data_IF_969129854157
#
_entry.id   IF_969129854157
#
_cell.length_a   1.000
_cell.length_b   1.000
_cell.length_c   1.000
_cell.angle_alpha   90.00
_cell.angle_beta   90.00
_cell.angle_gamma   90.00
#
_symmetry.space_group_name_H-M   'P 1'
#
loop_
_entity.id
_entity.type
_entity.pdbx_description
1 polymer ?
#
# COMPACT_ATOMS: atom_id res chain seq x y z
N UNK A 1 18.46 14.34 -13.64
CA UNK A 1 18.67 12.72 -12.45
C UNK A 1 17.54 12.34 -13.50
N UNK A 2 17.79 11.01 -14.06
CA UNK A 2 16.62 10.25 -13.89
C UNK A 2 16.52 9.14 -12.64
N UNK A 3 15.26 9.18 -12.29
CA UNK A 3 15.00 8.38 -10.96
C UNK A 3 13.59 7.29 -11.37
N UNK A 4 13.68 6.05 -11.17
CA UNK A 4 12.93 5.31 -10.90
C UNK A 4 12.09 5.40 -9.21
N UNK A 5 11.02 5.80 -9.52
CA UNK A 5 10.01 5.42 -8.15
C UNK A 5 9.26 4.67 -7.87
N UNK A 6 9.71 3.35 -7.14
CA UNK A 6 8.97 2.26 -7.17
C UNK A 6 8.47 2.50 -5.21
N UNK A 7 7.54 1.45 -4.99
CA UNK A 7 7.09 1.07 -3.51
C UNK A 7 5.88 0.06 -3.00
N UNK A 8 6.22 -0.68 -2.16
CA UNK A 8 5.05 -1.68 -1.81
C UNK A 8 5.44 -2.62 -2.23
N UNK A 9 6.33 -3.22 -1.95
CA UNK A 9 7.05 -4.53 -3.18
C UNK A 9 6.50 -5.54 -2.39
N UNK A 10 5.99 -5.70 -1.01
CA UNK A 10 5.58 -6.50 -0.28
C UNK A 10 6.01 -8.13 -0.67
N UNK A 11 7.67 -7.94 -0.83
CA UNK A 11 8.14 -9.45 -1.44
C UNK A 11 8.06 -10.44 -0.22
N UNK A 12 7.31 -12.17 -0.57
CA UNK A 12 7.01 -12.55 0.24
C UNK A 12 5.30 -12.62 0.61
N UNK A 13 4.21 -11.75 0.27
CA UNK A 13 2.82 -11.85 0.54
C UNK A 13 2.68 -12.92 0.16
N UNK A 14 1.27 -13.28 0.60
CA UNK A 14 0.38 -14.44 0.57
C UNK A 14 -0.86 -13.66 0.63
N UNK A 15 -1.18 -13.96 -0.61
CA UNK A 15 -2.71 -13.37 -0.88
C UNK A 15 -3.98 -14.45 -0.86
N UNK A 16 -4.98 -14.87 -0.27
CA UNK A 16 -5.41 -15.89 -0.05
C UNK A 16 -5.24 -17.79 -0.37
N UNK A 17 -4.29 -17.73 0.67
CA UNK A 17 -3.48 -18.96 0.49
C UNK A 17 -2.53 -19.26 -0.58
N UNK A 18 -2.58 -18.52 -1.54
CA UNK A 18 -1.45 -18.23 -2.49
C UNK A 18 0.00 -17.60 -2.45
N UNK A 19 1.03 -17.95 -2.40
CA UNK A 19 2.23 -17.11 -2.32
C UNK A 19 2.53 -16.45 -3.81
N UNK A 20 2.46 -15.36 -3.55
CA UNK A 20 3.09 -14.08 -4.80
C UNK A 20 4.26 -14.51 -4.86
N UNK A 21 5.10 -15.26 -4.39
CA UNK A 21 6.92 -14.98 -4.54
C UNK A 21 7.03 -15.05 -6.30
N UNK A 22 6.57 -16.03 -6.62
CA UNK A 22 7.20 -16.53 -7.88
C UNK A 22 6.67 -15.65 -8.75
N UNK A 23 5.12 -14.83 -8.80
CA UNK A 23 4.75 -13.93 -9.13
C UNK A 23 5.81 -12.37 -9.31
N UNK A 24 6.23 -12.80 -8.15
CA UNK A 24 6.97 -11.05 -8.00
C UNK A 24 8.52 -11.09 -8.88
N UNK A 25 8.41 -12.48 -8.82
CA UNK A 25 10.30 -12.56 -9.18
C UNK A 25 9.69 -12.07 -10.78
N UNK A 26 8.86 -12.70 -11.21
CA UNK A 26 8.51 -12.87 -12.73
C UNK A 26 8.43 -10.84 -13.12
N UNK A 27 7.89 -10.44 -12.11
CA UNK A 27 7.64 -8.50 -12.22
C UNK A 27 8.67 -7.98 -12.04
N UNK A 28 9.74 -8.24 -11.16
CA UNK A 28 11.27 -7.86 -10.87
C UNK A 28 12.70 -8.30 -11.84
N UNK A 29 12.09 -9.20 -12.86
CA UNK A 29 12.60 -9.76 -13.78
C UNK A 29 12.58 -8.09 -15.26
N UNK A 30 11.15 -7.84 -15.07
CA UNK A 30 10.77 -6.55 -16.02
C UNK A 30 11.60 -5.40 -15.47
N UNK A 31 11.44 -5.25 -13.63
CA UNK A 31 12.14 -4.44 -13.50
C UNK A 31 13.79 -4.01 -13.64
N UNK A 32 14.42 -5.08 -13.75
CA UNK A 32 15.45 -5.40 -14.53
C UNK A 32 16.01 -4.48 -15.96
N UNK A 33 14.84 -5.01 -17.02
CA UNK A 33 15.10 -5.06 -17.85
C UNK A 33 14.60 -3.36 -18.11
N UNK A 34 13.36 -2.69 -17.43
CA UNK A 34 13.10 -1.59 -17.44
C UNK A 34 15.03 -0.44 -17.29
N UNK A 35 15.49 -0.94 -16.45
CA UNK A 35 16.69 -0.48 -15.48
C UNK A 35 17.87 -1.01 -16.81
N UNK A 36 17.79 -1.23 -17.46
CA UNK A 36 19.06 -1.82 -18.94
C UNK A 36 18.83 -0.70 -20.02
N UNK A 37 17.07 -0.49 -19.84
CA UNK A 37 16.90 0.11 -21.23
C UNK A 37 16.59 1.58 -21.02
N UNK A 38 16.37 2.02 -19.76
CA UNK A 38 15.61 3.44 -19.36
C UNK A 38 16.97 4.04 -18.85
N UNK A 39 17.75 3.04 -17.95
CA UNK A 39 19.17 3.65 -17.63
C UNK A 39 19.25 4.99 -16.20
N UNK A 40 18.23 4.65 -15.53
CA UNK A 40 17.76 5.59 -14.45
C UNK A 40 19.50 5.71 -13.26
N UNK A 41 19.75 7.00 -12.58
CA UNK A 41 20.72 7.13 -12.00
C UNK A 41 20.93 6.59 -10.66
N UNK A 42 19.06 6.88 -10.57
CA UNK A 42 19.05 6.09 -8.80
C UNK A 42 17.67 5.40 -9.16
N UNK A 43 17.48 4.31 -8.42
CA UNK A 43 16.14 3.72 -8.07
C UNK A 43 15.71 3.92 -6.56
N UNK A 44 14.50 4.71 -6.35
CA UNK A 44 13.85 4.66 -4.99
C UNK A 44 12.81 3.59 -4.94
N UNK A 45 12.95 2.66 -3.62
CA UNK A 45 11.96 2.07 -2.85
C UNK A 45 11.26 2.57 -1.73
N UNK A 46 10.32 3.49 -1.87
CA UNK A 46 9.31 4.15 -1.26
C UNK A 46 8.55 3.06 0.09
N UNK A 47 9.33 2.41 0.97
CA UNK A 47 8.60 1.12 1.91
C UNK A 47 8.22 0.03 1.43
N UNK A 48 7.93 -0.64 2.11
CA UNK A 48 7.52 -2.12 2.70
C UNK A 48 7.74 -2.76 1.70
N UNK A 49 9.07 -2.97 1.72
CA UNK A 49 9.83 -3.64 1.33
C UNK A 49 9.69 -5.47 1.17
N UNK A 50 9.20 -5.81 2.61
CA UNK A 50 8.40 -6.76 2.45
C UNK A 50 7.05 -7.05 3.34
N UNK A 51 6.52 -7.98 3.10
CA UNK A 51 5.15 -8.13 3.07
C UNK A 51 5.14 -8.20 5.00
N UNK A 52 6.11 -8.53 5.70
CA UNK A 52 5.72 -8.63 7.33
C UNK A 52 7.36 -8.39 7.60
N UNK A 53 7.14 -7.86 8.92
CA UNK A 53 8.38 -7.92 9.85
C UNK A 53 9.55 -8.79 10.40
N UNK A 54 9.14 -10.52 9.87
CA UNK A 54 9.71 -11.45 9.97
C UNK A 54 9.27 -11.94 8.45
N UNK A 55 9.90 -11.57 7.31
CA UNK A 55 9.67 -12.30 5.72
C UNK A 55 10.55 -13.94 5.97
N UNK A 56 9.56 -14.67 5.11
CA UNK A 56 10.28 -15.93 5.11
C UNK A 56 11.40 -15.94 4.18
N UNK A 57 12.18 -16.69 4.29
CA UNK A 57 13.75 -16.67 3.95
C UNK A 57 13.53 -16.67 2.78
N UNK A 58 13.10 -17.29 1.31
CA UNK A 58 12.55 -17.12 0.38
C UNK A 58 12.46 -15.61 -0.02
N UNK A 59 11.83 -14.73 0.81
CA UNK A 59 11.63 -13.60 0.49
C UNK A 59 12.92 -12.56 0.62
N UNK A 60 13.50 -12.64 1.98
CA UNK A 60 14.69 -12.40 1.78
C UNK A 60 16.31 -12.72 1.16
N UNK A 61 15.73 -13.87 0.58
CA UNK A 61 16.91 -13.97 -0.66
C UNK A 61 16.27 -13.66 -1.95
N UNK A 62 15.35 -13.19 -2.28
CA UNK A 62 14.66 -12.82 -3.66
C UNK A 62 14.92 -10.88 -3.26
N UNK A 63 15.05 -10.35 -1.92
CA UNK A 63 15.06 -9.17 -2.25
C UNK A 63 16.59 -8.77 -1.74
N UNK A 64 17.53 -10.03 -1.52
CA UNK A 64 19.49 -9.75 -1.20
C UNK A 64 19.66 -9.75 -2.98
N UNK A 65 18.95 -11.13 -3.99
CA UNK A 65 19.65 -10.86 -4.88
C UNK A 65 19.19 -9.94 -6.15
N UNK A 66 17.64 -9.26 -5.70
CA UNK A 66 17.37 -8.03 -6.41
C UNK A 66 18.56 -6.80 -6.40
N UNK A 67 18.73 -6.87 -4.94
CA UNK A 67 19.28 -5.15 -4.18
C UNK A 67 20.92 -5.56 -5.06
N UNK A 68 21.57 -7.05 -5.50
CA UNK A 68 22.76 -6.65 -5.34
C UNK A 68 22.67 -6.59 -6.85
N UNK A 69 21.69 -7.38 -7.91
CA UNK A 69 21.63 -7.15 -9.60
C UNK A 69 21.30 -5.88 -9.51
N UNK A 70 20.91 -5.00 -8.70
CA UNK A 70 20.53 -3.64 -9.08
C UNK A 70 21.78 -3.05 -9.18
N UNK A 71 22.52 -3.18 -8.13
CA UNK A 71 23.31 -2.08 -7.72
C UNK A 71 25.03 -2.47 -8.05
N UNK A 72 25.15 -3.54 -8.61
CA UNK A 72 26.49 -5.10 -9.10
C UNK A 72 26.59 -4.75 -10.39
N UNK A 73 25.24 -5.72 -10.36
CA UNK A 73 25.22 -6.26 -11.82
C UNK A 73 25.18 -4.84 -12.77
N UNK A 74 23.65 -4.22 -12.72
CA UNK A 74 23.25 -3.23 -13.72
C UNK A 74 23.73 -1.72 -13.16
N UNK A 75 25.09 -1.80 -12.54
CA UNK A 75 25.32 -0.03 -11.22
C UNK A 75 24.63 1.14 -11.54
N UNK A 76 23.31 0.38 -10.70
CA UNK A 76 22.54 1.95 -10.73
C UNK A 76 22.49 1.82 -9.03
N UNK A 77 22.29 3.20 -8.45
CA UNK A 77 22.12 3.38 -6.95
C UNK A 77 20.38 3.15 -6.62
N UNK A 78 20.56 2.50 -5.26
CA UNK A 78 19.27 2.07 -4.69
C UNK A 78 18.95 3.05 -3.79
N UNK A 79 18.34 3.91 -3.21
CA UNK A 79 17.61 4.33 -2.09
C UNK A 79 16.42 3.77 -1.73
N UNK A 80 16.51 3.00 -0.42
CA UNK A 80 15.40 2.10 0.05
C UNK A 80 15.15 2.45 1.37
N UNK A 81 13.72 2.47 1.68
CA UNK A 81 13.11 3.26 3.26
C UNK A 81 12.26 2.26 4.25
N UNK A 82 11.92 1.78 5.20
CA UNK A 82 11.43 1.12 5.56
C UNK A 82 9.43 1.68 5.28
N UNK A 83 9.06 0.70 5.32
CA UNK A 83 7.62 1.01 5.43
C UNK A 83 6.82 0.50 6.57
N UNK A 84 5.41 0.30 7.19
CA UNK A 84 4.67 0.45 7.74
C UNK A 84 4.52 -1.44 8.36
N UNK A 85 4.90 -2.14 7.58
CA UNK A 85 4.90 -3.63 7.11
C UNK A 85 6.64 -4.13 7.21
N UNK A 86 7.84 -3.75 7.13
CA UNK A 86 8.81 -3.59 7.99
C UNK A 86 9.43 -3.65 9.44
N UNK A 87 10.46 -4.20 9.53
CA UNK A 87 11.12 -3.90 10.53
C UNK A 87 12.13 -3.09 10.42
N UNK A 88 12.13 -1.92 11.20
CA UNK A 88 13.15 -1.15 10.82
C UNK A 88 14.45 -1.28 11.10
N UNK A 89 14.83 -1.95 12.25
CA UNK A 89 16.39 -2.68 12.48
C UNK A 89 16.45 -3.55 11.46
N UNK A 90 15.69 -4.49 11.32
CA UNK A 90 16.53 -5.68 10.30
C UNK A 90 16.41 -5.30 8.80
N UNK A 91 15.67 -3.60 8.47
CA UNK A 91 15.96 -3.58 7.41
C UNK A 91 17.83 -2.64 7.51
N UNK A 92 17.54 -1.89 8.05
CA UNK A 92 19.06 -1.33 8.54
C UNK A 92 20.21 -1.80 8.85
N UNK A 93 20.26 -3.22 8.97
CA UNK A 93 20.73 -4.17 9.30
C UNK A 93 21.69 -3.78 7.96
N UNK A 94 23.39 -3.40 8.74
CA UNK A 94 24.64 -3.22 7.83
C UNK A 94 24.75 -2.26 7.22
N UNK A 95 23.55 -1.11 7.01
CA UNK A 95 23.37 -0.13 5.71
C UNK A 95 24.83 0.72 5.55
N UNK A 96 25.02 0.79 6.88
CA UNK A 96 26.79 1.55 6.64
C UNK A 96 27.60 1.04 6.16
N UNK A 97 27.75 -0.44 6.30
CA UNK A 97 28.48 -1.04 5.45
C UNK A 97 28.03 -1.13 3.92
N UNK A 98 27.08 -1.09 3.11
CA UNK A 98 26.56 -0.78 1.77
C UNK A 98 26.57 0.62 1.56
N UNK A 99 26.73 2.02 2.61
CA UNK A 99 26.70 2.78 1.89
C UNK A 99 27.58 3.36 0.12
N UNK A 100 29.07 2.70 0.57
CA UNK A 100 29.70 3.13 -0.67
C UNK A 100 29.23 2.28 -1.69
N UNK A 101 28.95 1.55 -1.77
CA UNK A 101 28.95 0.61 -2.55
C UNK A 101 27.29 1.00 -3.87
N UNK A 102 26.64 2.28 -2.96
CA UNK A 102 25.55 2.86 -4.05
C UNK A 102 24.20 2.48 -3.50
N UNK A 103 23.92 1.16 -2.12
CA UNK A 103 22.67 0.64 -1.63
C UNK A 103 22.96 1.88 -0.27
N UNK A 104 21.80 2.19 -0.19
CA UNK A 104 21.34 3.25 0.43
C UNK A 104 20.06 2.99 1.11
N UNK A 105 19.80 2.35 2.36
CA UNK A 105 19.13 1.31 3.01
C UNK A 105 18.78 2.54 4.78
N UNK A 106 17.47 2.92 4.67
CA UNK A 106 16.74 3.87 6.06
C UNK A 106 15.78 3.17 6.47
N UNK A 107 16.24 2.55 7.43
CA UNK A 107 15.07 1.85 8.75
C UNK A 107 14.49 2.76 9.44
N UNK A 108 15.65 3.31 10.48
CA UNK A 108 15.00 4.23 11.85
C UNK A 108 14.78 5.46 11.40
N UNK A 109 14.10 6.47 11.46
CA UNK A 109 13.99 7.60 11.96
C UNK A 109 14.82 8.13 12.94
N UNK A 110 15.46 9.06 12.22
CA UNK A 110 16.67 9.74 13.27
C UNK A 110 15.83 11.44 13.36
N UNK A 111 16.34 11.88 14.64
CA UNK A 111 15.83 13.38 15.11
C UNK A 111 16.86 14.30 14.11
N UNK A 112 17.67 13.72 13.65
CA UNK A 112 18.70 14.48 12.32
C UNK A 112 18.52 14.01 11.30
N UNK A 113 17.69 14.52 10.16
CA UNK A 113 17.22 13.46 8.80
C UNK A 113 18.66 13.67 8.06
N UNK A 114 19.20 12.44 7.58
CA UNK A 114 20.50 12.41 6.99
C UNK A 114 20.12 12.88 5.51
N UNK A 115 20.22 13.28 4.88
CA UNK A 115 20.43 13.67 3.24
C UNK A 115 21.42 12.62 2.83
N UNK A 116 20.68 11.74 1.71
CA UNK A 116 21.73 11.23 0.67
C UNK A 116 22.02 12.68 -0.36
N UNK A 117 23.33 12.67 -1.11
CA UNK A 117 23.55 13.43 -2.01
C UNK A 117 24.08 12.81 -3.36
N UNK A 118 23.22 13.09 -4.24
CA UNK A 118 23.68 12.38 -5.31
C UNK A 118 24.40 13.44 -6.73
N UNK A 119 25.23 13.18 -7.76
CA UNK A 119 25.25 14.65 -8.74
C UNK A 119 24.97 14.24 -9.93
N UNK A 120 24.02 14.70 -11.25
CA UNK A 120 24.40 13.90 -12.14
C UNK A 120 25.38 15.52 -12.78
N UNK A 121 25.35 15.83 -14.33
CA UNK A 121 25.65 17.08 -15.17
C UNK A 121 25.34 17.89 -14.61
N UNK A 122 24.14 18.50 -14.36
CA UNK A 122 23.28 19.14 -13.94
C UNK A 122 23.71 20.06 -12.49
N UNK A 123 24.38 18.81 -12.01
CA UNK A 123 24.75 19.08 -10.35
C UNK A 123 23.76 18.52 -9.17
N UNK A 124 23.87 18.46 -8.21
CA UNK A 124 23.36 18.45 -6.56
C UNK A 124 22.01 17.90 -6.56
N UNK A 125 21.69 16.67 -6.38
CA UNK A 125 20.32 16.39 -6.13
C UNK A 125 20.12 15.59 -4.80
N UNK A 126 19.58 16.52 -3.43
CA UNK A 126 19.64 15.71 -2.40
C UNK A 126 18.26 15.51 -2.29
N UNK A 127 18.24 14.07 -1.58
CA UNK A 127 17.36 13.14 -1.35
C UNK A 127 17.26 13.05 0.36
N UNK A 128 15.86 12.92 0.78
CA UNK A 128 15.50 13.28 2.10
C UNK A 128 14.80 12.18 2.39
N UNK A 129 14.83 10.56 3.00
CA UNK A 129 14.26 9.57 3.17
C UNK A 129 13.67 9.56 4.55
N UNK A 130 12.62 9.88 4.72
CA UNK A 130 11.41 9.58 5.45
C UNK A 130 10.76 8.42 6.28
N UNK A 131 11.50 7.26 7.12
CA UNK A 131 10.63 6.12 7.14
C UNK A 131 9.65 6.20 7.77
N UNK A 132 8.76 4.79 7.26
CA UNK A 132 7.73 5.14 8.47
C UNK A 132 8.13 4.87 10.19
N UNK A 133 7.45 6.12 10.75
CA UNK A 133 7.18 5.92 12.12
C UNK A 133 6.13 5.97 13.18
N UNK A 134 5.66 5.07 13.75
CA UNK A 134 4.69 6.03 14.76
C UNK A 134 4.74 7.06 15.60
N UNK A 135 3.34 7.59 15.39
CA UNK A 135 3.48 8.96 16.00
C UNK A 135 4.27 9.16 18.02
N UNK A 136 3.93 7.65 18.48
CA UNK A 136 4.57 8.17 19.62
C UNK A 136 5.52 7.65 19.90
N UNK A 137 6.66 7.42 18.95
CA UNK A 137 7.92 7.24 18.62
C UNK A 137 8.60 8.76 18.03
N UNK A 138 7.91 9.15 17.13
CA UNK A 138 8.52 10.61 16.40
C UNK A 138 7.85 11.49 17.61
N UNK A 139 6.83 11.40 18.83
CA UNK A 139 6.76 12.46 20.01
C UNK A 139 7.98 11.94 20.95
N UNK A 140 8.66 11.02 21.09
CA UNK A 140 9.88 10.61 22.12
C UNK A 140 11.15 10.99 21.61
N UNK A 141 10.82 11.20 19.80
CA UNK A 141 12.32 11.44 19.37
C UNK A 141 12.68 12.51 19.42
N UNK A 142 11.52 13.55 19.51
CA UNK A 142 12.17 15.04 19.31
C UNK A 142 11.59 15.81 20.60
N UNK A 143 11.52 14.74 21.82
CA UNK A 143 10.89 15.15 23.14
C UNK A 143 9.73 16.48 22.78
N UNK A 144 8.53 15.93 21.91
CA UNK A 144 7.67 17.47 21.46
C UNK A 144 5.93 16.55 21.84
N UNK A 145 5.84 16.91 23.14
CA UNK A 145 4.35 16.34 23.53
C UNK A 145 3.47 16.93 22.74
N UNK A 146 2.97 18.05 21.94
CA UNK A 146 2.45 18.20 20.96
C UNK A 146 1.91 17.46 19.43
N UNK A 147 2.89 16.68 19.62
CA UNK A 147 2.99 15.57 18.42
C UNK A 147 2.20 14.22 18.87
N UNK A 148 0.63 14.79 18.40
CA UNK A 148 -0.45 13.74 18.31
C UNK A 148 -0.92 13.05 17.07
N UNK A 149 -0.50 13.51 15.68
CA UNK A 149 -1.28 12.50 14.79
C UNK A 149 0.27 12.57 14.07
N UNK A 150 -0.26 11.44 13.19
CA UNK A 150 0.71 11.75 11.41
C UNK A 150 0.81 13.10 10.82
N UNK A 151 0.29 13.82 10.90
CA UNK A 151 0.30 15.23 10.15
C UNK A 151 1.27 16.15 10.94
N UNK A 152 1.26 16.36 12.59
CA UNK A 152 2.07 17.08 13.38
C UNK A 152 3.27 16.34 13.49
N UNK A 153 3.47 15.09 13.52
CA UNK A 153 4.71 14.05 13.35
C UNK A 153 5.30 14.29 11.74
N UNK A 154 4.38 14.34 10.71
CA UNK A 154 5.29 15.01 9.19
C UNK A 154 5.79 16.58 9.64
N UNK A 155 5.14 17.52 9.90
CA UNK A 155 5.28 18.55 10.12
C UNK A 155 6.33 18.76 10.90
N UNK A 156 6.48 18.46 12.15
CA UNK A 156 7.95 18.36 12.57
C UNK A 156 9.05 17.70 12.16
N UNK A 157 8.86 16.23 11.31
CA UNK A 157 10.00 15.97 10.63
C UNK A 157 11.07 16.92 9.25
N UNK A 158 9.41 16.88 8.83
CA UNK A 158 9.92 18.64 7.37
C UNK A 158 10.50 19.30 7.88
N UNK A 159 10.08 20.31 9.27
CA UNK A 159 10.73 20.91 9.72
C UNK A 159 11.98 21.35 10.27
N UNK A 160 12.42 20.23 10.51
CA UNK A 160 14.06 19.75 10.68
C UNK A 160 15.03 19.20 9.35
N UNK A 161 14.14 18.90 8.22
CA UNK A 161 14.87 18.99 7.29
C UNK A 161 15.11 20.29 6.54
N UNK A 162 14.03 21.34 6.70
CA UNK A 162 14.07 22.67 5.89
C UNK A 162 15.20 23.24 7.16
N UNK A 163 15.63 23.08 8.11
CA UNK A 163 16.59 23.67 8.45
C UNK A 163 18.38 23.77 7.83
N UNK A 164 18.44 23.11 6.86
CA UNK A 164 19.58 22.41 6.14
C UNK A 164 19.32 22.51 5.25
N UNK A 165 17.73 22.63 4.39
CA UNK A 165 17.56 22.48 2.93
C UNK A 165 18.42 23.49 2.15
N UNK A 166 18.84 23.87 1.02
CA UNK A 166 19.36 24.57 0.23
C UNK A 166 18.31 24.69 -1.69
N UNK A 167 17.57 26.03 -1.44
CA UNK A 167 16.61 26.00 -1.86
C UNK A 167 17.37 26.02 -3.72
N UNK A 168 18.53 26.53 -3.38
CA UNK A 168 19.38 26.36 -4.99
C UNK A 168 19.45 24.97 -5.44
N UNK A 169 20.03 24.18 -5.06
CA UNK A 169 19.57 22.63 -4.77
C UNK A 169 18.29 22.13 -4.93
N UNK A 170 17.99 20.94 -6.12
CA UNK A 170 17.48 19.83 -6.36
C UNK A 170 17.05 18.76 -5.21
N UNK A 171 15.75 18.87 -5.13
CA UNK A 171 15.19 18.40 -3.13
C UNK A 171 14.34 17.73 -3.68
N UNK A 172 14.49 15.90 -3.50
CA UNK A 172 13.27 15.13 -3.47
C UNK A 172 13.22 14.80 -1.70
N UNK A 173 11.58 14.34 -1.48
CA UNK A 173 11.30 13.84 -0.41
C UNK A 173 10.84 12.46 -0.62
N UNK A 174 11.78 11.37 -0.03
CA UNK A 174 11.00 10.12 -0.05
C UNK A 174 10.61 9.56 1.30
N UNK A 175 8.83 9.67 1.38
CA UNK A 175 8.18 9.04 2.75
C UNK A 175 7.39 7.92 2.19
N UNK A 176 7.19 7.38 3.74
CA UNK A 176 6.15 6.13 3.81
C UNK A 176 4.94 6.41 4.69
N UNK A 177 3.72 6.72 3.72
CA UNK A 177 2.15 6.83 4.74
C UNK A 177 0.98 7.68 4.00
N UNK A 178 -0.08 7.76 4.67
CA UNK A 178 -1.21 8.00 3.93
C UNK A 178 -1.13 9.91 3.56
N UNK A 179 -0.41 10.06 2.60
CA UNK A 179 -0.87 11.97 2.43
C UNK A 179 -1.43 12.00 1.12
N UNK A 180 -2.45 13.27 1.89
CA UNK A 180 -3.98 13.45 1.28
C UNK A 180 -3.64 15.19 0.97
N UNK A 181 -4.08 15.88 0.44
CA UNK A 181 -4.53 17.59 0.41
C UNK A 181 -5.78 17.48 1.10
N UNK A 182 -5.55 18.52 2.02
CA UNK A 182 -6.58 18.82 2.98
C UNK A 182 -6.50 20.18 2.61
N UNK A 183 -7.81 20.35 2.64
CA UNK A 183 -8.01 22.46 2.37
C UNK A 183 -9.30 22.53 2.91
N UNK A 184 -9.87 23.22 3.91
CA UNK A 184 -10.54 23.29 4.65
C UNK A 184 -11.21 22.58 4.87
N UNK A 185 -11.21 21.24 5.71
CA UNK A 185 -11.60 20.43 6.35
C UNK A 185 -11.81 19.00 5.44
N UNK A 186 -11.77 19.26 4.31
CA UNK A 186 -12.00 18.56 3.11
C UNK A 186 -10.45 17.96 2.80
N UNK A 187 -10.69 16.57 2.41
CA UNK A 187 -9.88 15.54 1.91
C UNK A 187 -10.09 15.07 1.18
N UNK A 188 -8.73 15.01 0.04
CA UNK A 188 -9.09 14.41 -1.44
C UNK A 188 -8.98 13.36 -1.37
N UNK A 189 -10.26 12.39 -1.88
CA UNK A 189 -10.53 11.02 -2.28
C UNK A 189 -9.34 10.41 -2.49
N UNK A 190 -8.61 9.61 -2.42
CA UNK A 190 -7.54 8.92 -3.25
C UNK A 190 -8.34 7.16 -2.93
N UNK A 191 -7.38 6.87 -3.99
CA UNK A 191 -7.83 4.90 -4.19
C UNK A 191 -6.79 4.53 -3.44
N UNK A 192 -7.81 3.76 -2.38
CA UNK A 192 -7.47 3.12 -1.45
C UNK A 192 -7.86 1.33 -1.79
N UNK A 193 -6.96 0.75 -1.34
CA UNK A 193 -6.74 -1.02 -1.95
C UNK A 193 -7.18 -1.53 -0.47
N UNK A 194 -7.93 -2.72 -0.51
CA UNK A 194 -8.07 -3.84 0.28
C UNK A 194 -6.75 -4.67 1.08
N UNK A 195 -5.53 -4.49 0.34
CA UNK A 195 -3.90 -5.22 0.74
C UNK A 195 -3.66 -4.19 1.57
N UNK A 196 -3.80 -2.69 1.46
CA UNK A 196 -3.37 -1.80 2.69
C UNK A 196 -3.41 -2.07 4.26
N UNK A 197 -2.61 -1.91 4.60
CA UNK A 197 -3.00 -2.06 6.05
C UNK A 197 -3.07 -0.75 7.26
N UNK A 198 -4.19 -0.15 7.56
CA UNK A 198 -4.48 0.50 8.06
C UNK A 198 -3.42 0.94 9.37
N UNK A 199 -2.99 2.26 9.35
CA UNK A 199 -1.51 3.47 9.82
C UNK A 199 -2.67 2.95 11.30
N UNK A 200 -3.61 3.39 11.67
CA UNK A 200 -3.88 3.69 13.27
C UNK A 200 -4.97 2.88 13.50
N UNK A 201 -5.40 2.53 14.68
CA UNK A 201 -7.03 2.15 14.97
C UNK A 201 -7.83 2.90 15.66
N UNK A 202 -8.76 4.02 14.86
CA UNK A 202 -9.24 5.22 15.12
C UNK A 202 -9.45 6.18 15.48
N UNK A 203 -7.86 6.74 14.80
CA UNK A 203 -7.30 7.99 14.80
C UNK A 203 -7.08 8.45 13.19
N UNK A 204 -6.59 9.83 13.30
CA UNK A 204 -6.78 9.89 11.70
C UNK A 204 -5.22 9.89 11.08
N UNK A 205 -4.95 8.99 9.83
CA UNK A 205 -4.07 8.44 9.61
C UNK A 205 -3.28 9.42 8.64
N UNK A 206 -4.60 10.53 8.15
CA UNK A 206 -3.79 11.59 7.10
C UNK A 206 -2.99 12.60 7.74
N UNK A 207 -1.45 12.38 6.26
CA UNK A 207 -0.62 13.58 6.63
C UNK A 207 -1.01 14.77 5.39
N UNK A 208 -0.98 16.04 5.63
CA UNK A 208 -1.60 17.21 5.11
C UNK A 208 0.17 17.15 3.45
N UNK A 209 -0.12 17.13 2.40
CA UNK A 209 0.96 17.38 1.02
C UNK A 209 1.40 18.52 1.50
N UNK A 210 0.51 19.45 2.31
CA UNK A 210 1.09 21.13 1.89
C UNK A 210 2.25 21.01 2.58
N UNK A 211 2.97 20.08 3.39
CA UNK A 211 4.64 19.49 4.10
C UNK A 211 5.63 19.65 3.21
N UNK A 212 5.25 19.02 1.86
CA UNK A 212 5.84 18.44 0.82
C UNK A 212 6.28 19.39 -0.34
N UNK A 213 5.08 20.88 -0.39
CA UNK A 213 4.83 21.82 -1.68
C UNK A 213 6.70 22.24 -1.72
N UNK A 214 7.78 22.43 -0.65
CA UNK A 214 8.61 22.90 -0.92
C UNK A 214 10.06 22.26 -2.06
N UNK A 215 9.72 20.45 -2.51
CA UNK A 215 10.41 19.53 -2.75
C UNK A 215 9.96 19.64 -3.88
N UNK A 216 11.03 19.71 -5.01
CA UNK A 216 10.84 19.53 -6.77
C UNK A 216 9.87 18.11 -7.11
N UNK A 217 10.41 17.30 -5.77
CA UNK A 217 9.34 16.12 -6.16
C UNK A 217 9.25 15.08 -4.75
N UNK A 218 7.98 14.41 -4.70
CA UNK A 218 8.37 13.85 -3.19
C UNK A 218 7.49 12.21 -3.59
N UNK A 219 8.43 11.30 -3.65
CA UNK A 219 8.08 9.62 -3.90
C UNK A 219 7.44 9.29 -2.42
N UNK A 220 6.33 8.57 -2.61
CA UNK A 220 5.30 7.94 -1.69
C UNK A 220 5.01 6.69 -2.11
N UNK A 221 5.45 5.75 -1.05
CA UNK A 221 5.03 5.24 -0.88
C UNK A 221 3.38 5.01 0.50
N UNK A 222 2.87 3.73 0.69
CA UNK A 222 1.88 2.86 1.29
C UNK A 222 0.62 2.59 0.55
N UNK A 223 -0.02 3.46 -0.37
CA UNK A 223 -0.71 3.26 -1.08
C UNK A 223 -0.61 2.53 -2.12
N UNK A 224 -1.59 1.20 -2.78
CA UNK A 224 -1.10 0.40 -3.68
C UNK A 224 -1.33 0.99 -5.19
N UNK A 225 -2.85 2.15 -5.69
CA UNK A 225 -2.65 2.36 -6.48
C UNK A 225 -1.50 3.34 -7.30
N UNK A 226 -1.61 3.78 -8.11
CA UNK A 226 -0.27 4.81 -8.61
C UNK A 226 -1.12 6.15 -8.85
N UNK A 227 -0.73 6.99 -7.74
CA UNK A 227 -1.79 8.54 -8.12
C UNK A 227 -1.00 9.11 -7.50
N UNK A 228 -1.05 10.76 -8.06
CA UNK A 228 -1.05 11.68 -7.85
C UNK A 228 -2.25 12.98 -6.59
N UNK A 229 -1.20 13.26 -5.40
CA UNK A 229 -1.92 13.86 -4.53
C UNK A 229 -1.80 15.87 -5.04
N UNK A 230 -2.74 15.77 -5.33
CA UNK A 230 -2.92 17.28 -5.46
C UNK A 230 -2.34 17.71 -7.00
N UNK A 231 -0.92 17.66 -7.05
CA UNK A 231 0.02 17.87 -8.02
C UNK A 231 0.79 16.09 -8.80
N UNK A 232 1.46 16.46 -9.77
CA UNK A 232 2.67 15.76 -10.30
C UNK A 232 3.75 15.80 -9.49
N UNK A 233 4.06 16.39 -8.59
CA UNK A 233 5.05 16.51 -7.70
C UNK A 233 5.11 16.02 -6.68
N UNK A 234 3.76 15.01 -6.05
CA UNK A 234 3.48 14.40 -5.06
C UNK A 234 3.03 13.39 -5.58
N UNK A 235 3.69 12.02 -5.62
CA UNK A 235 2.69 10.97 -5.96
C UNK A 235 3.03 9.53 -5.23
N UNK A 236 2.16 8.02 -5.57
CA UNK A 236 2.41 7.28 -5.07
C UNK A 236 2.87 6.69 -6.26
N UNK A 237 3.89 5.83 -6.05
CA UNK A 237 4.09 4.62 -7.31
C UNK A 237 3.24 3.60 -7.70
N UNK A 238 2.41 3.32 -6.79
CA UNK A 238 1.68 1.77 -6.06
C UNK A 238 2.67 1.05 -6.44
N UNK A 239 2.24 -0.33 -5.62
CA UNK A 239 2.90 -1.41 -5.68
C UNK A 239 3.07 -1.93 -7.15
N UNK A 240 4.26 -3.15 -7.49
CA UNK A 240 4.50 -3.67 -8.01
C UNK A 240 3.82 -4.59 -9.19
N UNK A 241 3.00 -4.96 -8.28
CA UNK A 241 1.79 -6.30 -8.77
C UNK A 241 0.33 -5.55 -8.08
N UNK A 242 -0.53 -6.47 -8.38
CA UNK A 242 -1.93 -6.34 -7.53
C UNK A 242 -1.60 -7.32 -6.36
N UNK A 243 -2.20 -7.11 -5.36
CA UNK A 243 -2.28 -8.10 -4.05
C UNK A 243 -3.52 -8.17 -3.59
N UNK A 244 -4.85 -7.56 -4.75
CA UNK A 244 -6.15 -7.62 -3.92
C UNK A 244 -7.48 -7.49 -5.26
N UNK A 245 -8.63 -7.91 -5.07
CA UNK A 245 -9.72 -7.91 -6.18
C UNK A 245 -10.01 -6.31 -6.13
N UNK A 246 -9.69 -5.13 -5.08
CA UNK A 246 -9.83 -4.17 -5.51
C UNK A 246 -9.28 -3.28 -6.27
N UNK A 247 -7.85 -3.83 -6.24
CA UNK A 247 -6.90 -3.36 -7.56
C UNK A 247 -6.89 -3.73 -9.22
N UNK A 248 -8.08 -4.60 -9.38
CA UNK A 248 -8.15 -5.15 -10.24
C UNK A 248 -8.33 -4.51 -11.71
N UNK A 249 -8.82 -3.19 -11.98
CA UNK A 249 -8.70 -1.89 -12.50
C UNK A 249 -7.67 -1.38 -12.79
N UNK A 250 -6.26 -1.69 -11.44
CA UNK A 250 -5.33 -0.77 -11.58
C UNK A 250 -4.43 -0.88 -12.48
N UNK A 251 -3.51 0.02 -12.97
CA UNK A 251 -2.47 -0.75 -14.24
C UNK A 251 -1.12 -0.39 -13.04
N UNK A 252 -0.60 -1.07 -12.73
CA UNK A 252 1.02 -1.58 -12.23
C UNK A 252 1.87 -1.36 -13.07
N UNK A 253 2.99 -0.28 -12.42
CA UNK A 253 4.05 -0.05 -13.58
C UNK A 253 5.46 1.04 -12.35
N UNK A 254 6.51 1.23 -13.04
CA UNK A 254 7.41 1.87 -12.06
C UNK A 254 7.42 3.38 -12.75
N UNK A 255 7.27 4.16 -12.09
CA UNK A 255 6.92 6.11 -12.17
C UNK A 255 8.71 6.12 -12.51
N UNK A 256 8.91 6.60 -13.54
CA UNK A 256 9.79 7.42 -14.51
C UNK A 256 9.63 8.74 -13.78
N UNK A 257 10.69 9.46 -13.42
CA UNK A 257 10.52 10.84 -12.99
C UNK A 257 11.93 11.32 -13.75
N UNK A 258 12.38 12.32 -14.91
CA UNK A 258 13.24 13.14 -15.40
C UNK A 258 12.90 14.32 -14.14
N UNK A 259 14.32 14.31 -13.27
CA UNK A 259 14.04 15.53 -13.02
C UNK A 259 15.10 16.45 -13.46
N UNK A 260 14.86 17.84 -13.88
CA UNK A 260 15.60 18.98 -14.76
C UNK A 260 16.62 19.52 -13.89
N UNK A 261 17.41 20.35 -14.60
CA UNK A 261 18.71 21.38 -14.00
C UNK A 261 17.37 22.83 -13.11
N UNK A 262 16.25 22.66 -13.79
CA UNK A 262 15.73 23.65 -12.85
C UNK A 262 14.74 23.84 -12.12
N UNK A 263 14.64 22.22 -12.04
CA UNK A 263 13.99 21.28 -10.77
C UNK A 263 12.21 21.24 -11.52
N UNK A 264 11.96 21.12 -12.76
CA UNK A 264 10.93 20.73 -12.56
C UNK A 264 10.98 19.27 -13.38
N UNK A 265 9.62 18.43 -13.61
CA UNK A 265 9.80 16.98 -13.08
C UNK A 265 9.08 16.83 -14.31
N UNK A 266 9.36 15.80 -15.26
CA UNK A 266 8.68 14.74 -16.70
C UNK A 266 8.28 14.00 -15.99
N UNK A 267 7.10 13.25 -16.13
CA UNK A 267 6.50 11.80 -15.49
C UNK A 267 6.62 10.87 -16.79
N UNK A 268 6.97 9.56 -16.93
CA UNK A 268 6.88 8.62 -17.79
C UNK A 268 6.38 7.46 -16.74
N UNK A 269 5.25 6.48 -17.40
CA UNK A 269 4.62 4.97 -16.49
C UNK A 269 5.74 4.15 -17.47
N UNK A 270 6.34 2.98 -17.17
CA UNK A 270 7.05 2.35 -17.47
C UNK A 270 5.83 0.80 -17.00
N UNK A 271 4.62 0.58 -17.89
CA UNK A 271 3.48 -0.63 -17.44
C UNK A 271 4.59 -1.97 -16.74
N UNK A 272 3.98 -2.39 -15.66
CA UNK A 272 4.63 -3.80 -15.24
C UNK A 272 3.53 -4.62 -16.26
N UNK A 273 3.79 -5.85 -16.46
CA UNK A 273 2.63 -6.97 -17.02
C UNK A 273 2.98 -8.23 -16.06
N UNK A 274 1.93 -8.83 -14.86
CA UNK A 274 1.67 -9.42 -14.73
C UNK A 274 2.03 -11.12 -14.85
N UNK A 275 3.01 -12.05 -14.52
CA UNK A 275 2.34 -13.48 -15.07
C UNK A 275 1.09 -13.81 -15.00
N UNK A 276 0.45 -13.56 -13.90
CA UNK A 276 -0.77 -14.11 -13.66
C UNK A 276 -1.46 -12.71 -13.14
N UNK A 277 -2.95 -12.54 -13.97
CA UNK A 277 -3.50 -11.41 -13.14
C UNK A 277 -4.54 -11.73 -12.22
N UNK A 278 -5.12 -10.48 -11.45
CA UNK A 278 -6.71 -10.47 -10.78
C UNK A 278 -7.59 -10.53 -11.93
N UNK A 279 -8.59 -11.12 -11.63
CA UNK A 279 -9.86 -10.62 -12.20
C UNK A 279 -10.95 -11.50 -11.36
N UNK A 280 -12.40 -10.82 -12.05
CA UNK A 280 -13.47 -10.91 -10.98
C UNK A 280 -14.15 -11.33 -12.38
N UNK A 281 -15.00 -12.77 -12.12
CA UNK A 281 -15.62 -13.31 -13.17
C UNK A 281 -17.39 -13.31 -12.29
N UNK A 282 -18.37 -12.91 -12.77
CA UNK A 282 -19.47 -12.79 -12.72
C UNK A 282 -20.48 -13.28 -13.18
N UNK A 283 -21.47 -14.81 -12.80
CA UNK A 283 -21.86 -14.91 -13.73
C UNK A 283 -23.07 -16.06 -12.68
N UNK A 284 -23.79 -17.06 -13.27
CA UNK A 284 -23.95 -18.42 -12.82
C UNK A 284 -22.47 -19.45 -12.93
N UNK A 285 -22.84 -20.30 -11.98
CA UNK A 285 -21.86 -21.43 -12.35
C UNK A 285 -21.75 -22.45 -13.46
N UNK A 286 -22.86 -22.42 -14.13
CA UNK A 286 -22.65 -23.08 -15.58
C UNK A 286 -21.99 -22.00 -16.75
N UNK A 287 -22.25 -20.63 -16.43
CA UNK A 287 -21.86 -19.65 -17.50
C UNK A 287 -20.53 -19.07 -17.08
N UNK A 288 -20.09 -19.09 -15.37
CA UNK A 288 -18.53 -19.54 -15.21
C UNK A 288 -17.92 -20.43 -15.65
N UNK A 289 -18.42 -21.52 -15.90
CA UNK A 289 -17.78 -22.95 -16.62
C UNK A 289 -17.52 -23.18 -17.70
N UNK A 290 -18.19 -22.70 -18.55
CA UNK A 290 -18.54 -22.40 -19.84
C UNK A 290 -17.87 -21.43 -20.35
N UNK A 291 -16.90 -20.46 -19.69
CA UNK A 291 -16.45 -18.92 -20.24
C UNK A 291 -15.26 -19.56 -20.32
N UNK A 292 -14.50 -20.82 -19.85
CA UNK A 292 -13.42 -21.49 -19.55
C UNK A 292 -12.49 -21.47 -21.38
N UNK A 293 -12.97 -22.16 -22.42
CA UNK A 293 -12.72 -22.36 -23.43
C UNK A 293 -12.16 -20.65 -24.27
N UNK A 294 -12.93 -19.62 -23.61
CA UNK A 294 -12.87 -18.64 -24.81
C UNK A 294 -11.14 -17.81 -23.52
N UNK A 295 -11.52 -18.20 -22.32
CA UNK A 295 -9.76 -17.58 -21.75
C UNK A 295 -8.40 -18.61 -21.63
N UNK A 296 -8.97 -19.49 -22.61
CA UNK A 296 -7.91 -20.88 -22.16
C UNK A 296 -6.36 -19.92 -22.08
N UNK A 297 -5.96 -18.61 -22.63
CA UNK A 297 -4.96 -17.67 -22.21
C UNK A 297 -4.75 -17.51 -20.68
N UNK A 298 -5.74 -16.91 -20.32
CA UNK A 298 -5.63 -17.07 -18.90
C UNK A 298 -6.68 -17.45 -18.09
N UNK A 299 -6.09 -18.96 -17.96
CA UNK A 299 -7.05 -19.86 -16.69
C UNK A 299 -6.01 -19.79 -15.96
N UNK A 300 -4.80 -19.11 -16.18
CA UNK A 300 -3.81 -19.68 -14.33
C UNK A 300 -4.09 -18.37 -13.74
N UNK A 301 -4.75 -17.23 -14.21
CA UNK A 301 -4.89 -16.11 -13.48
C UNK A 301 -5.89 -16.27 -11.92
N UNK A 302 -5.42 -14.95 -11.30
CA UNK A 302 -5.97 -15.17 -9.99
C UNK A 302 -7.64 -14.80 -10.02
N UNK A 303 -8.20 -15.59 -9.46
CA UNK A 303 -9.58 -15.56 -10.38
C UNK A 303 -10.76 -15.46 -8.41
N UNK A 304 -11.57 -13.76 -8.50
CA UNK A 304 -12.61 -13.86 -7.66
C UNK A 304 -14.12 -14.46 -8.48
N UNK A 305 -14.88 -14.84 -8.01
CA UNK A 305 -15.89 -15.51 -8.70
C UNK A 305 -17.05 -15.04 -8.01
N UNK A 306 -17.84 -14.12 -7.99
CA UNK A 306 -19.53 -14.00 -7.70
C UNK A 306 -20.76 -14.69 -8.23
N UNK A 307 -21.10 -15.56 -7.51
CA UNK A 307 -22.33 -16.32 -8.24
C UNK A 307 -23.48 -15.54 -8.34
N UNK A 308 -24.14 -15.89 -9.31
CA UNK A 308 -25.43 -15.12 -9.78
C UNK A 308 -26.92 -16.39 -8.71
N UNK A 309 -26.24 -17.56 -8.95
CA UNK A 309 -27.27 -18.71 -8.74
C UNK A 309 -28.12 -18.21 -7.20
N UNK A 310 -29.21 -18.54 -7.44
CA UNK A 310 -30.38 -18.71 -6.59
C UNK A 310 -30.44 -20.44 -5.85
N UNK A 311 -30.33 -20.32 -4.28
CA UNK A 311 -30.61 -21.83 -4.29
C UNK A 311 -29.04 -22.78 -3.72
N UNK A 312 -29.10 -23.65 -3.43
CA UNK A 312 -27.82 -24.46 -3.12
C UNK A 312 -26.95 -25.37 -3.93
N UNK A 313 -25.85 -25.02 -3.73
CA UNK A 313 -24.72 -25.61 -5.05
C UNK A 313 -24.17 -26.33 -4.32
N UNK A 314 -23.88 -27.61 -4.73
CA UNK A 314 -23.31 -28.78 -4.82
C UNK A 314 -21.44 -28.36 -4.68
N UNK A 315 -20.81 -28.21 -3.87
CA UNK A 315 -19.58 -28.19 -4.35
C UNK A 315 -18.97 -27.15 -5.16
N UNK A 316 -19.43 -25.96 -5.40
CA UNK A 316 -19.22 -24.87 -6.11
C UNK A 316 -17.55 -24.93 -6.68
N UNK A 317 -16.99 -24.38 -5.91
CA UNK A 317 -15.42 -24.76 -5.74
C UNK A 317 -14.45 -25.41 -6.02
N UNK A 318 -14.76 -26.60 -5.81
CA UNK A 318 -14.09 -27.36 -6.37
C UNK A 318 -14.84 -27.58 -8.27
N UNK A 319 -15.36 -27.39 -8.06
CA UNK A 319 -16.33 -27.50 -9.89
C UNK A 319 -15.26 -26.17 -10.42
N UNK A 320 -15.07 -25.22 -10.30
CA UNK A 320 -14.67 -23.60 -10.37
C UNK A 320 -12.52 -23.92 -10.73
N UNK A 321 -12.62 -24.94 -9.38
CA UNK A 321 -11.07 -24.92 -9.67
C UNK A 321 -11.05 -25.93 -10.66
N UNK A 322 -11.99 -26.84 -11.06
CA UNK A 322 -11.14 -28.03 -12.11
C UNK A 322 -10.97 -27.15 -13.26
N UNK A 323 -11.07 -25.89 -13.18
CA UNK A 323 -11.32 -25.29 -14.86
C UNK A 323 -10.13 -23.95 -14.74
N UNK A 324 -10.81 -23.55 -13.33
CA UNK A 324 -9.81 -22.69 -13.00
C UNK A 324 -9.08 -22.31 -11.67
N UNK A 325 -7.22 -23.18 -12.06
CA UNK A 325 -7.00 -23.62 -10.32
C UNK A 325 -6.74 -22.74 -9.75
N UNK A 326 -6.44 -21.25 -10.11
CA UNK A 326 -6.05 -20.08 -9.48
C UNK A 326 -7.13 -19.62 -8.78
N UNK A 327 -8.73 -19.99 -8.51
CA UNK A 327 -9.78 -19.27 -7.87
C UNK A 327 -9.09 -19.34 -6.10
N UNK A 328 -9.34 -17.82 -6.13
CA UNK A 328 -8.82 -17.14 -4.45
C UNK A 328 -9.96 -17.12 -3.88
N UNK A 329 -11.46 -16.19 -4.38
CA UNK A 329 -12.30 -16.45 -3.99
C UNK A 329 -13.86 -17.09 -4.68
N UNK A 330 -14.76 -17.31 -3.90
CA UNK A 330 -16.05 -17.45 -4.36
C UNK A 330 -16.85 -16.59 -3.12
N UNK A 331 -17.99 -15.92 -3.73
CA UNK A 331 -19.23 -15.21 -3.13
C UNK A 331 -20.44 -15.37 -3.72
N UNK A 332 -21.68 -15.10 -3.23
CA UNK A 332 -22.49 -15.06 -3.92
C UNK A 332 -23.01 -13.59 -4.05
N UNK A 333 -23.81 -13.37 -5.12
CA UNK A 333 -24.00 -11.58 -5.40
C UNK A 333 -24.61 -10.93 -4.32
N UNK A 334 -25.85 -11.51 -3.73
CA UNK A 334 -26.47 -11.08 -2.22
C UNK A 334 -25.21 -10.96 -1.15
N UNK A 335 -24.52 -11.56 -0.97
CA UNK A 335 -23.32 -11.03 0.20
C UNK A 335 -22.39 -10.17 -0.97
N UNK A 336 -22.42 -10.22 -1.97
CA UNK A 336 -21.76 -9.29 -2.83
C UNK A 336 -21.87 -7.46 -2.20
N UNK A 337 -22.84 -7.56 -2.82
CA UNK A 337 -24.01 -6.16 -2.20
C UNK A 337 -23.83 -5.89 -0.69
N UNK A 338 -24.06 -6.70 -0.17
CA UNK A 338 -23.56 -6.42 1.46
C UNK A 338 -22.42 -5.90 2.15
N UNK A 339 -21.75 -6.47 1.13
CA UNK A 339 -19.91 -6.58 1.83
C UNK A 339 -19.56 -4.97 0.96
N UNK A 340 -20.01 -4.78 0.48
CA UNK A 340 -19.62 -3.02 -0.22
C UNK A 340 -19.91 -1.90 0.41
N UNK A 341 -20.69 -2.13 1.32
CA UNK A 341 -21.37 -1.10 2.42
C UNK A 341 -20.52 -1.20 3.79
N UNK A 342 -18.99 -1.09 4.20
CA UNK A 342 -18.55 -1.04 4.82
C UNK A 342 -18.57 0.86 5.50
N UNK A 343 -19.24 1.81 4.69
CA UNK A 343 -19.31 2.90 5.21
C UNK A 343 -20.21 3.33 6.23
N UNK A 344 -20.97 2.31 7.16
CA UNK A 344 -21.46 2.96 7.99
C UNK A 344 -20.96 3.02 9.75
N UNK A 345 -19.30 3.29 9.89
CA UNK A 345 -18.58 3.30 10.79
C UNK A 345 -18.26 4.98 11.38
N UNK A 346 -19.38 6.26 10.92
CA UNK A 346 -19.61 7.42 11.34
C UNK A 346 -20.52 6.91 12.02
N UNK A 347 -20.31 7.05 13.66
CA UNK A 347 -21.43 7.71 14.58
C UNK A 347 -21.65 6.41 15.51
N UNK A 348 -21.05 5.31 15.91
CA UNK A 348 -20.93 4.60 16.80
C UNK A 348 -20.85 5.20 18.59
N UNK A 349 -20.20 6.48 18.48
CA UNK A 349 -20.41 6.78 19.70
C UNK A 349 -21.55 7.56 20.39
N UNK A 350 -23.02 7.42 19.88
CA UNK A 350 -23.86 8.53 20.04
C UNK A 350 -25.05 7.76 20.04
N UNK A 351 -24.94 6.20 19.72
CA UNK A 351 -26.22 5.22 19.95
C UNK A 351 -26.19 3.89 21.08
N UNK A 352 -27.26 3.77 21.18
CA UNK A 352 -27.35 3.10 22.08
C UNK A 352 -27.11 1.46 21.83
N UNK A 353 -26.75 0.59 22.77
CA UNK A 353 -26.33 -0.92 22.37
C UNK A 353 -27.51 -1.52 21.79
N UNK A 354 -28.98 -0.94 22.15
CA UNK A 354 -30.62 -1.81 21.45
C UNK A 354 -30.26 -0.90 20.46
N UNK A 355 -29.75 0.07 19.87
CA UNK A 355 -29.93 0.89 18.44
C UNK A 355 -29.35 0.15 17.85
N UNK A 356 -28.01 -0.35 18.09
CA UNK A 356 -26.88 -0.68 17.91
C UNK A 356 -27.49 -2.58 16.83
N UNK A 357 -27.91 -3.12 17.97
CA UNK A 357 -28.35 -4.46 17.97
C UNK A 357 -29.39 -4.38 16.81
N UNK A 358 -30.81 -3.27 16.92
CA UNK A 358 -31.72 -2.96 15.80
C UNK A 358 -31.09 -2.74 14.30
N UNK A 359 -30.30 -1.79 14.02
CA UNK A 359 -29.21 -1.94 12.48
C UNK A 359 -28.59 -3.52 12.04
N UNK A 360 -27.85 -3.95 13.66
CA UNK A 360 -27.08 -5.27 12.78
C UNK A 360 -28.53 -6.34 12.89
N UNK A 361 -29.92 -6.29 14.01
CA UNK A 361 -30.79 -7.22 13.13
C UNK A 361 -31.35 -7.02 11.77
N UNK A 362 -31.92 -5.42 11.57
CA UNK A 362 -31.95 -4.84 9.78
C UNK A 362 -31.09 -5.31 8.72
N UNK A 363 -30.32 -4.99 8.98
CA UNK A 363 -28.86 -5.89 8.14
C UNK A 363 -28.84 -7.05 7.85
N UNK A 364 -28.70 -7.98 9.25
CA UNK A 364 -28.71 -9.66 8.42
C UNK A 364 -30.02 -10.25 8.20
N UNK A 365 -31.02 -9.79 8.53
CA UNK A 365 -32.48 -10.60 8.76
C UNK A 365 -33.58 -9.72 7.02
N UNK A 366 -33.06 -8.39 7.23
CA UNK A 366 -33.87 -7.70 6.07
C UNK A 366 -35.10 -7.50 6.65
N UNK A 367 -35.67 -7.48 7.41
CA UNK A 367 -36.69 -7.20 8.28
C UNK A 367 -36.20 -6.02 9.44
N UNK A 368 -37.45 -5.75 10.09
CA UNK A 368 -37.24 -4.42 11.61
C UNK A 368 -37.40 -5.69 12.79
N UNK A 369 -36.60 -6.03 13.10
CA UNK A 369 -37.14 -6.31 14.91
C UNK A 369 -38.41 -5.89 15.20
N UNK A 370 -38.90 -7.44 15.34
CA UNK A 370 -40.08 -7.27 16.35
C UNK A 370 -39.91 -6.66 18.21
N UNK A 371 -40.93 -6.57 18.49
CA UNK A 371 -40.94 -5.98 20.03
C UNK A 371 -40.82 -6.59 20.71
N UNK A 372 -41.01 -7.83 20.62
CA UNK A 372 -40.98 -9.19 21.68
C UNK A 372 -39.83 -9.37 21.42
N UNK A 373 -38.84 -9.47 20.22
CA UNK A 373 -37.46 -9.73 20.31
C UNK A 373 -36.34 -8.61 20.71
N UNK A 374 -36.99 -7.60 20.63
CA UNK A 374 -36.09 -6.33 21.37
C UNK A 374 -36.12 -6.66 22.66
N UNK A 375 -37.53 -6.69 23.41
CA UNK A 375 -37.23 -7.03 25.21
C UNK A 375 -36.70 -8.26 25.67
N UNK A 376 -36.12 -9.13 24.56
CA UNK A 376 -35.56 -10.31 24.97
C UNK A 376 -34.08 -9.82 24.78
N UNK A 377 -33.57 -9.09 23.87
CA UNK A 377 -32.22 -8.80 23.94
C UNK A 377 -31.97 -7.84 24.92
N UNK A 378 -33.00 -6.87 25.27
CA UNK A 378 -32.95 -5.75 26.49
C UNK A 378 -32.30 -6.41 27.82
N UNK A 379 -33.27 -7.61 28.05
CA UNK A 379 -33.01 -8.26 29.20
C UNK A 379 -31.60 -9.03 28.99
N UNK A 380 -30.90 -9.68 28.38
CA UNK A 380 -29.79 -10.63 27.88
C UNK A 380 -29.06 -9.08 28.37
N UNK A 381 -29.00 -8.13 27.46
CA UNK A 381 -27.53 -6.75 27.48
C UNK A 381 -27.99 -6.08 29.66
N UNK A 382 -29.16 -6.27 29.78
CA UNK A 382 -29.09 -5.97 31.12
C UNK A 382 -28.71 -7.11 32.52
N UNK A 383 -28.51 -8.32 31.59
CA UNK A 383 -27.85 -9.51 32.68
C UNK A 383 -26.50 -9.98 32.54
N UNK A 384 -25.85 -9.33 30.97
CA UNK A 384 -24.93 -9.41 30.97
C UNK A 384 -24.34 -8.30 31.92
N UNK A 385 -24.55 -7.28 31.73
CA UNK A 385 -23.90 -5.66 32.81
C UNK A 385 -24.20 -6.00 33.79
N UNK A 386 -25.28 -6.94 34.20
CA UNK A 386 -24.77 -7.19 35.71
C UNK A 386 -24.26 -8.18 36.38
N UNK A 387 -23.42 -9.01 35.50
CA UNK A 387 -22.90 -10.32 35.56
C UNK A 387 -21.38 -10.30 35.51
N UNK A 388 -21.14 -8.73 35.56
CA UNK A 388 -19.55 -8.57 35.68
C UNK A 388 -19.45 -7.41 37.03
N UNK A 389 -19.64 -8.69 37.84
CA UNK A 389 -18.88 -8.67 39.54
C UNK A 389 -18.26 -9.86 39.53
#
# INVERSE_FOLDING_TARGET
MRIFHMGDWHIGKLVNGFYMTEDQKYVIEQVYKAIEEKKPDVVIIAGDLYDRSIPPVQAVELLNETLRKIVKDLNTKVIALAGNHDSNERIEFASSLLYDSGLYIVGNLKNKIDKITLEDESGKVNFYPIPYADVPYVRDLFEDENIKTYDSAMERIVSEIHKEFNDDERNVAIAHGYVTKIKDDYYELLEESDSEKPLSIGGTDYINSKHFEKFNYTALGHLHGPQKVGSDKIRYSGSLMKYSFSEVNQRKGITIVDLDKDGNIHIEIYDLKPRRDFRIKIGTLEEVLNSYDKDKENNEDYIKVILKDKGELLDPMAKIRSVYPNVMELTREERAIRGGSRSVATNIKEKSKLSLFKSFYKDIMDEDCEEEELNIMERVMESAERGVE
#
